data_IF_924774939763
#
_entry.id   IF_924774939763
#
_cell.length_a   1.000
_cell.length_b   1.000
_cell.length_c   1.000
_cell.angle_alpha   90.00
_cell.angle_beta   90.00
_cell.angle_gamma   90.00
#
_symmetry.space_group_name_H-M   'P 1'
#
loop_
_entity.id
_entity.type
_entity.pdbx_description
1 polymer ?
#
# COMPACT_ATOMS: atom_id res chain seq x y z
N UNK A 1 -1.47 25.29 -10.60
CA UNK A 1 -2.92 25.06 -9.64
C UNK A 1 -2.25 24.48 -8.85
N UNK A 2 -2.58 24.96 -7.21
CA UNK A 2 -1.92 24.77 -6.42
C UNK A 2 -1.43 23.06 -5.71
N UNK A 3 0.17 23.20 -6.02
CA UNK A 3 0.76 21.81 -5.31
C UNK A 3 0.75 21.70 -4.27
N UNK A 4 -0.24 21.33 -3.59
CA UNK A 4 -0.72 20.72 -2.02
C UNK A 4 0.70 20.34 -1.84
N UNK A 5 1.23 20.65 -0.83
CA UNK A 5 2.51 20.67 0.29
C UNK A 5 1.90 19.04 0.88
N UNK A 6 2.16 17.90 0.33
CA UNK A 6 2.19 16.36 0.61
C UNK A 6 3.22 16.81 1.69
N UNK A 7 2.49 16.41 2.92
CA UNK A 7 3.76 16.12 3.85
C UNK A 7 4.65 15.26 3.79
N UNK A 8 6.04 15.66 4.21
CA UNK A 8 7.16 14.53 3.28
C UNK A 8 6.89 13.70 4.42
N UNK A 9 7.37 12.40 4.26
CA UNK A 9 7.88 11.47 4.61
C UNK A 9 6.57 10.52 5.00
N UNK A 10 6.80 10.05 6.18
CA UNK A 10 5.58 9.03 6.61
C UNK A 10 4.01 9.75 6.35
N UNK A 11 4.29 10.90 6.44
CA UNK A 11 2.92 11.66 7.24
C UNK A 11 1.78 11.01 5.60
N UNK A 12 2.52 11.25 4.26
CA UNK A 12 1.60 11.11 2.82
C UNK A 12 0.96 9.35 3.21
N UNK A 13 2.08 8.70 3.36
CA UNK A 13 1.41 7.20 3.67
C UNK A 13 0.49 7.22 5.15
N UNK A 14 0.44 7.73 6.26
CA UNK A 14 -0.33 7.70 7.01
C UNK A 14 -1.63 8.10 6.70
N UNK A 15 -1.41 9.04 5.99
CA UNK A 15 -2.73 9.87 5.39
C UNK A 15 -3.18 8.80 3.92
N UNK A 16 -2.45 8.55 3.56
CA UNK A 16 -3.09 7.41 2.59
C UNK A 16 -3.93 6.52 3.08
N UNK A 17 -3.43 5.64 4.33
CA UNK A 17 -3.63 4.92 4.51
C UNK A 17 -5.17 4.93 5.66
N UNK A 18 -5.27 6.04 6.62
CA UNK A 18 -6.38 6.87 6.67
C UNK A 18 -7.48 7.06 5.90
N UNK A 19 -6.99 7.36 4.25
CA UNK A 19 -8.11 7.77 4.13
C UNK A 19 -8.42 7.04 2.84
N UNK A 20 -8.14 5.50 3.29
CA UNK A 20 -8.46 4.61 2.58
C UNK A 20 -10.47 4.10 2.62
N UNK A 21 -11.27 4.52 1.88
CA UNK A 21 -12.81 4.43 1.52
C UNK A 21 -12.98 2.83 1.99
N UNK A 22 -13.34 2.23 2.48
CA UNK A 22 -13.78 0.92 2.86
C UNK A 22 -14.61 0.85 1.91
N UNK A 23 -15.40 1.48 1.26
CA UNK A 23 -16.90 1.39 1.07
C UNK A 23 -17.09 -0.06 0.35
N UNK A 24 -17.77 -0.78 0.88
CA UNK A 24 -18.76 -1.49 0.15
C UNK A 24 -19.24 -1.84 -1.22
N UNK A 25 -18.75 -2.90 -1.58
CA UNK A 25 -19.08 -3.19 -3.48
C UNK A 25 -18.08 -2.74 -4.05
N UNK A 26 -17.87 -1.89 -4.17
CA UNK A 26 -16.87 -1.66 -5.56
C UNK A 26 -15.80 -2.10 -6.03
N UNK A 27 -15.61 -3.30 -6.70
CA UNK A 27 -14.77 -3.55 -7.41
C UNK A 27 -13.38 -3.39 -7.98
N UNK A 28 -12.54 -2.48 -7.24
CA UNK A 28 -11.12 -1.88 -7.64
C UNK A 28 -10.10 -2.77 -7.26
N UNK A 29 -10.33 -3.79 -5.67
CA UNK A 29 -8.54 -4.50 -5.00
C UNK A 29 -8.92 -5.59 -5.91
N UNK A 30 -9.32 -6.47 -6.74
CA UNK A 30 -9.43 -7.74 -6.86
C UNK A 30 -8.76 -8.41 -7.72
N UNK A 31 -9.06 -7.32 -8.84
CA UNK A 31 -8.03 -7.79 -10.22
C UNK A 31 -6.69 -8.53 -9.99
N UNK A 32 -6.04 -8.09 -9.04
CA UNK A 32 -4.30 -7.46 -8.73
C UNK A 32 -4.18 -9.02 -8.20
N UNK A 33 -4.75 -8.99 -7.34
CA UNK A 33 -5.02 -10.03 -5.99
C UNK A 33 -5.43 -11.41 -6.74
N UNK A 34 -6.89 -11.61 -7.25
CA UNK A 34 -7.04 -12.96 -7.63
C UNK A 34 -6.50 -13.06 -8.99
N UNK A 35 -5.80 -12.69 -9.48
CA UNK A 35 -4.83 -12.75 -10.89
C UNK A 35 -3.55 -13.16 -10.18
N UNK A 36 -3.27 -13.42 -8.68
CA UNK A 36 -1.86 -13.53 -8.67
C UNK A 36 -2.42 -15.33 -7.98
N UNK A 37 -3.55 -15.29 -7.99
CA UNK A 37 -3.81 -16.93 -7.15
C UNK A 37 -4.25 -17.69 -8.26
N UNK A 38 -4.55 -17.31 -8.84
CA UNK A 38 -4.84 -17.92 -10.69
C UNK A 38 -4.22 -17.95 -11.80
N UNK A 39 -2.81 -17.70 -11.52
CA UNK A 39 -2.13 -17.74 -12.32
C UNK A 39 -2.11 -18.24 -13.77
N UNK A 40 -2.46 -19.60 -13.42
CA UNK A 40 -2.37 -20.81 -14.39
C UNK A 40 -3.42 -20.74 -15.43
N UNK A 41 -4.48 -19.51 -14.99
CA UNK A 41 -5.33 -19.51 -15.90
C UNK A 41 -5.70 -18.05 -16.69
N UNK A 42 -4.60 -17.39 -16.29
CA UNK A 42 -4.48 -15.67 -16.62
C UNK A 42 -3.52 -15.60 -17.89
N UNK A 43 -4.08 -15.04 -18.86
CA UNK A 43 -2.91 -14.52 -19.94
C UNK A 43 -1.15 -14.11 -18.95
N UNK A 44 -0.70 -14.25 -19.62
CA UNK A 44 0.78 -13.52 -19.35
C UNK A 44 0.79 -12.16 -19.58
N UNK A 45 0.07 -11.55 -20.34
CA UNK A 45 0.14 -10.10 -20.89
C UNK A 45 -0.50 -9.40 -19.69
N UNK A 46 -1.64 -10.18 -18.67
CA UNK A 46 -2.30 -9.46 -17.80
C UNK A 46 -1.61 -10.33 -16.24
N UNK A 47 -0.91 -10.64 -16.50
CA UNK A 47 -0.05 -10.78 -15.31
C UNK A 47 0.96 -10.12 -15.26
N UNK A 48 1.74 -9.69 -16.44
CA UNK A 48 2.63 -8.68 -16.20
C UNK A 48 2.31 -7.05 -15.80
N UNK A 49 1.10 -6.64 -16.57
CA UNK A 49 0.34 -5.54 -15.86
C UNK A 49 -0.20 -5.20 -13.99
N UNK A 50 -0.56 -6.53 -13.58
CA UNK A 50 -0.33 -7.02 -12.31
C UNK A 50 1.21 -6.88 -12.07
N UNK A 51 1.86 -7.30 -12.06
CA UNK A 51 3.66 -6.87 -11.51
C UNK A 51 4.06 -5.42 -11.63
N UNK A 52 3.63 -5.16 -12.93
CA UNK A 52 4.29 -3.31 -13.04
C UNK A 52 2.91 -2.53 -11.87
N UNK A 53 2.18 -2.64 -11.55
CA UNK A 53 0.96 -2.49 -10.25
C UNK A 53 2.24 -2.26 -9.18
N UNK A 54 2.12 -3.82 -8.60
CA UNK A 54 2.22 -4.48 -7.83
C UNK A 54 3.72 -3.23 -7.71
N UNK A 55 4.71 -3.84 -8.63
CA UNK A 55 5.88 -2.52 -8.06
C UNK A 55 5.37 -1.24 -8.24
N UNK A 56 4.96 -0.63 -8.73
CA UNK A 56 4.48 1.07 -8.76
C UNK A 56 3.83 1.31 -7.55
N UNK A 57 3.11 0.64 -6.99
CA UNK A 57 2.83 0.70 -5.46
C UNK A 57 4.15 1.00 -4.13
N UNK A 58 4.75 -0.53 -4.70
CA UNK A 58 6.65 -0.08 -3.97
C UNK A 58 6.91 1.09 -4.06
N UNK A 59 7.22 1.25 -5.48
CA UNK A 59 7.78 2.22 -5.74
C UNK A 59 7.17 3.94 -5.30
N UNK A 60 5.75 4.31 -4.80
CA UNK A 60 5.23 4.90 -4.07
C UNK A 60 5.50 4.81 -3.36
N UNK A 61 5.12 3.89 -2.31
CA UNK A 61 6.24 3.88 -0.55
C UNK A 61 7.09 4.37 -0.72
N UNK A 62 8.06 3.43 -1.42
CA UNK A 62 9.68 3.56 -1.29
C UNK A 62 10.00 5.11 -1.84
N UNK A 63 9.06 5.56 -2.87
CA UNK A 63 9.57 7.19 -2.87
C UNK A 63 9.25 8.13 -1.86
N UNK A 64 8.44 7.93 -1.09
CA UNK A 64 7.84 8.46 -0.24
C UNK A 64 8.49 8.50 1.17
N UNK A 65 9.59 7.12 1.68
CA UNK A 65 10.66 7.32 2.29
C UNK A 65 12.14 7.56 1.97
N UNK A 66 12.14 8.11 0.81
CA UNK A 66 13.69 8.55 0.16
C UNK A 66 13.65 10.47 1.24
N UNK A 67 12.82 11.02 1.53
CA UNK A 67 13.47 11.92 2.66
C UNK A 67 14.22 11.45 3.70
N UNK A 68 13.60 10.29 4.07
CA UNK A 68 14.35 10.06 5.81
C UNK A 68 15.63 9.35 5.55
N UNK A 69 15.67 8.73 4.26
CA UNK A 69 16.88 8.45 3.82
C UNK A 69 18.36 9.46 3.32
N UNK A 70 17.75 10.35 3.08
CA UNK A 70 18.76 11.08 2.79
C UNK A 70 18.45 12.55 4.26
N UNK A 71 18.05 12.25 5.35
CA UNK A 71 18.49 12.85 6.54
C UNK A 71 18.78 11.90 7.36
N UNK A 72 19.24 11.06 6.96
CA UNK A 72 20.23 9.59 7.51
C UNK A 72 19.15 8.63 8.95
N UNK A 73 17.58 9.14 9.07
CA UNK A 73 16.84 8.72 9.81
C UNK A 73 16.68 6.95 8.96
N UNK A 74 16.76 6.74 7.80
CA UNK A 74 16.70 5.42 7.12
C UNK A 74 18.13 4.75 6.39
N UNK A 75 18.38 3.82 6.10
CA UNK A 75 18.97 3.25 5.40
C UNK A 75 18.27 2.89 4.15
N UNK A 76 18.70 2.90 3.40
CA UNK A 76 17.69 2.28 1.63
C UNK A 76 17.59 1.34 1.51
N UNK A 77 18.39 0.03 2.15
CA UNK A 77 17.66 -1.07 2.01
C UNK A 77 16.38 -1.48 3.43
N UNK A 78 16.82 -0.59 4.28
CA UNK A 78 15.39 -0.73 5.47
C UNK A 78 14.10 0.34 4.36
N UNK A 79 14.05 1.56 3.90
CA UNK A 79 13.42 2.13 3.06
C UNK A 79 12.42 1.07 2.15
N UNK A 80 13.47 0.01 1.29
CA UNK A 80 13.15 -0.83 0.97
C UNK A 80 12.32 -1.72 1.28
N UNK A 81 12.41 -2.35 2.10
CA UNK A 81 11.89 -3.41 3.14
C UNK A 81 10.59 -2.57 3.34
N UNK A 82 10.22 -1.64 4.11
CA UNK A 82 9.52 -1.17 4.65
C UNK A 82 8.44 -0.54 3.28
N UNK A 83 8.74 -0.09 2.36
CA UNK A 83 7.84 -0.03 1.18
C UNK A 83 6.95 -1.31 0.97
N UNK A 84 7.84 -2.68 0.49
CA UNK A 84 7.35 -3.99 0.59
C UNK A 84 6.42 -4.01 2.05
N UNK A 85 6.74 -4.18 2.68
CA UNK A 85 5.75 -4.43 4.00
C UNK A 85 4.31 -3.57 3.86
N UNK A 86 4.14 -2.01 3.40
CA UNK A 86 3.47 -1.05 3.45
C UNK A 86 2.65 -2.03 2.17
N UNK A 87 2.68 -2.09 1.64
CA UNK A 87 2.62 -3.08 0.12
C UNK A 87 1.44 -4.09 0.63
N UNK A 88 2.08 -4.83 1.23
CA UNK A 88 1.81 -6.13 1.43
C UNK A 88 0.51 -5.83 2.90
N UNK A 89 0.46 -5.36 3.71
CA UNK A 89 -0.39 -4.45 4.53
C UNK A 89 -1.46 -3.95 3.51
N UNK A 90 -1.24 -3.04 2.94
CA UNK A 90 -2.43 -2.55 2.23
C UNK A 90 -3.18 -3.88 1.26
N UNK A 91 -2.75 -4.55 0.60
CA UNK A 91 -3.37 -5.44 -0.14
C UNK A 91 -3.75 -6.75 0.90
N UNK A 92 -3.33 -7.26 2.33
CA UNK A 92 -4.34 -7.61 3.43
C UNK A 92 -5.41 -6.45 3.68
N UNK A 93 -5.29 -5.39 3.99
CA UNK A 93 -6.29 -4.88 4.34
C UNK A 93 -8.04 -4.50 3.28
N UNK A 94 -7.48 -4.65 1.81
CA UNK A 94 -8.20 -5.00 0.98
C UNK A 94 -9.15 -6.49 0.97
N UNK A 95 -8.29 -7.59 1.28
CA UNK A 95 -8.58 -8.55 1.45
C UNK A 95 -9.67 -8.81 2.46
N UNK A 96 -9.66 -8.03 3.50
CA UNK A 96 -10.29 -8.33 5.07
C UNK A 96 -11.48 -7.49 4.60
N UNK A 97 -11.38 -6.05 3.92
CA UNK A 97 -12.25 -5.63 3.60
C UNK A 97 -13.72 -6.61 2.66
N UNK A 98 -13.16 -7.14 1.60
CA UNK A 98 -13.89 -8.00 1.06
C UNK A 98 -14.46 -9.39 1.69
N UNK A 99 -13.75 -9.96 2.73
CA UNK A 99 -14.39 -10.82 3.78
C UNK A 99 -15.27 -10.04 5.14
N UNK A 100 -16.16 -8.90 4.53
CA UNK A 100 -16.78 -8.14 5.26
C UNK A 100 -16.71 -7.98 6.82
N UNK A 101 -15.23 -7.80 6.92
CA UNK A 101 -14.52 -7.27 8.07
C UNK A 101 -15.06 -5.99 8.30
N UNK A 102 -15.49 -5.67 9.29
CA UNK A 102 -16.09 -4.07 9.81
C UNK A 102 -14.66 -3.22 9.72
N UNK A 103 -15.45 -1.52 9.71
CA UNK A 103 -15.00 -0.52 9.70
C UNK A 103 -13.96 -0.51 10.60
N UNK A 104 -14.62 -0.85 12.14
CA UNK A 104 -13.60 -1.13 13.00
C UNK A 104 -12.14 -1.57 13.01
N UNK A 105 -12.38 -2.95 12.55
CA UNK A 105 -11.45 -4.12 12.41
C UNK A 105 -10.25 -3.44 11.47
N UNK A 106 -11.14 -2.83 10.31
CA UNK A 106 -10.03 -2.66 9.39
C UNK A 106 -9.42 -1.41 10.04
N UNK A 107 -9.75 0.03 10.60
CA UNK A 107 -8.91 0.90 11.08
C UNK A 107 -7.97 0.58 11.95
N UNK A 108 -8.51 -0.95 13.04
CA UNK A 108 -7.36 -1.19 14.07
C UNK A 108 -6.64 -2.26 13.02
N UNK A 109 -6.53 -2.39 11.59
CA UNK A 109 -5.28 -3.47 11.17
C UNK A 109 -4.69 -1.99 10.63
N UNK A 110 -5.16 -0.92 9.86
CA UNK A 110 -4.24 0.33 9.97
C UNK A 110 -4.07 1.18 10.91
N UNK A 111 -4.38 1.11 12.01
CA UNK A 111 -3.39 1.80 13.06
C UNK A 111 -2.11 1.14 13.22
N UNK A 112 -2.60 -0.27 13.64
CA UNK A 112 -0.92 -1.56 13.86
C UNK A 112 -0.13 -1.25 12.41
N UNK A 113 -0.21 -1.01 11.32
CA UNK A 113 0.15 -0.84 9.93
C UNK A 113 1.24 0.74 10.45
N UNK A 114 0.83 1.51 10.62
CA UNK A 114 0.97 2.75 10.83
C UNK A 114 1.96 2.86 12.23
N UNK A 115 2.34 2.04 13.22
CA UNK A 115 2.96 1.97 13.88
C UNK A 115 4.07 1.35 13.63
N UNK A 116 4.69 0.83 12.53
CA UNK A 116 5.55 0.42 11.70
C UNK A 116 6.50 1.84 11.21
N UNK A 117 5.81 2.82 11.34
CA UNK A 117 6.65 4.04 10.38
C UNK A 117 7.57 5.03 11.42
N UNK A 118 8.17 5.20 10.92
CA UNK A 118 9.30 5.63 11.76
C UNK A 118 8.60 7.87 11.74
N UNK A 119 9.27 8.15 12.97
CA UNK A 119 8.89 9.33 13.08
C UNK A 119 9.31 10.53 12.31
#
# INVERSE_FOLDING_TARGET
>A
GALRKNPPGTANIRKFFKDIRYKQKDEWGCLLLLTLLEQENVPRAALTIVDEVYSAIEEAFYGNLMPLVRQGKLTRARARSLARYLQNCLYGIIVNARAGKTNQHLRQVVTIVLESLPE
#
